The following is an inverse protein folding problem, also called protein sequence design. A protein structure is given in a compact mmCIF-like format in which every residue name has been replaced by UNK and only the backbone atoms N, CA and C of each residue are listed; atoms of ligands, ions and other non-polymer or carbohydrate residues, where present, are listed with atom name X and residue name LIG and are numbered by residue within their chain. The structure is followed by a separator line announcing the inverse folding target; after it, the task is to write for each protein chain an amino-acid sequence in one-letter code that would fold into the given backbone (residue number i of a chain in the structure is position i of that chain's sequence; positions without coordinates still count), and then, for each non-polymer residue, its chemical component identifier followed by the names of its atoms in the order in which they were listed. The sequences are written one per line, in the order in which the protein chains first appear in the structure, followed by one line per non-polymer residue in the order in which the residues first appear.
data_IF_612451980733
#
_entry.id   IF_612451980733
#
_cell.length_a   1.000
_cell.length_b   1.000
_cell.length_c   1.000
_cell.angle_alpha   90.00
_cell.angle_beta   90.00
_cell.angle_gamma   90.00
#
_symmetry.space_group_name_H-M   'P 1'
#
loop_
_entity.id
_entity.type
_entity.pdbx_description
1 polymer ?
#
# COMPACT_ATOMS: atom_id res chain seq x y z
N UNK A 1 8.61 -76.98 -19.06
CA UNK A 1 8.36 -75.40 -18.97
C UNK A 1 8.04 -74.45 -19.18
N UNK A 2 6.68 -73.82 -17.70
CA UNK A 2 6.08 -73.22 -17.85
C UNK A 2 5.98 -71.96 -17.48
N UNK A 3 6.52 -70.82 -17.88
CA UNK A 3 6.66 -69.49 -17.53
C UNK A 3 5.81 -69.09 -16.43
N UNK A 4 5.99 -68.46 -15.61
CA UNK A 4 4.62 -67.98 -14.48
C UNK A 4 5.00 -65.99 -14.94
N UNK A 5 3.91 -65.93 -15.35
CA UNK A 5 3.90 -64.14 -15.33
C UNK A 5 3.98 -63.53 -14.18
N UNK A 6 4.72 -62.74 -13.32
CA UNK A 6 4.25 -61.50 -12.64
C UNK A 6 3.33 -60.44 -12.83
N UNK A 7 1.87 -60.61 -12.83
CA UNK A 7 1.39 -59.15 -13.57
C UNK A 7 1.79 -58.50 -11.65
N UNK A 8 2.39 -57.42 -11.43
CA UNK A 8 2.80 -56.43 -10.78
C UNK A 8 1.52 -55.28 -11.06
N UNK A 9 0.29 -55.39 -10.05
CA UNK A 9 -0.60 -54.45 -10.00
C UNK A 9 0.31 -53.33 -8.98
N UNK A 10 0.15 -52.03 -9.67
CA UNK A 10 0.43 -51.08 -8.76
C UNK A 10 -1.36 -50.52 -9.03
N UNK A 11 -1.25 -50.38 -7.16
CA UNK A 11 -2.23 -49.74 -6.97
C UNK A 11 -1.84 -48.11 -6.48
N UNK A 12 -2.76 -47.22 -7.46
CA UNK A 12 -2.44 -45.94 -7.11
C UNK A 12 -3.45 -46.01 -6.18
N UNK A 13 -2.53 -45.51 -5.08
CA UNK A 13 -3.47 -44.70 -3.53
C UNK A 13 -3.44 -43.07 -4.38
N UNK A 14 -4.44 -43.08 -4.92
CA UNK A 14 -4.73 -41.74 -4.95
C UNK A 14 -5.02 -41.11 -3.31
N UNK A 15 -4.05 -40.37 -2.84
CA UNK A 15 -3.94 -39.92 -2.13
C UNK A 15 -5.17 -38.35 -2.28
N UNK A 16 -5.99 -37.88 -1.73
CA UNK A 16 -6.57 -36.33 -2.06
C UNK A 16 -5.08 -35.10 -1.89
N UNK A 17 -4.87 -34.89 -2.74
CA UNK A 17 -3.65 -33.95 -2.66
C UNK A 17 -4.32 -33.06 -1.30
N UNK A 18 -3.57 -32.61 -0.48
CA UNK A 18 -3.47 -31.39 0.70
C UNK A 18 -3.03 -30.84 -0.44
N UNK A 19 -4.66 -29.72 -1.01
CA UNK A 19 -4.30 -28.66 -1.34
C UNK A 19 -2.60 -27.28 -0.03
N UNK A 20 -1.60 -27.95 -0.53
CA UNK A 20 -1.17 -26.65 0.02
C UNK A 20 -1.85 -25.12 0.53
N UNK A 21 -2.65 -24.67 1.34
CA UNK A 21 -3.04 -23.52 1.34
C UNK A 21 -1.58 -22.21 0.99
N UNK A 22 -2.19 -21.56 0.15
CA UNK A 22 -1.33 -20.89 -0.91
C UNK A 22 -1.17 -19.71 0.21
N UNK A 23 0.08 -19.13 0.35
CA UNK A 23 0.42 -17.55 0.80
C UNK A 23 0.14 -18.01 2.27
N UNK A 24 1.25 -19.30 3.04
CA UNK A 24 1.03 -18.92 4.14
C UNK A 24 1.64 -18.17 5.11
N UNK A 25 1.31 -17.90 6.24
CA UNK A 25 2.69 -17.00 7.05
C UNK A 25 3.79 -17.48 7.30
N UNK A 26 4.83 -16.96 7.14
CA UNK A 26 6.24 -17.14 7.50
C UNK A 26 6.82 -16.82 8.67
N UNK A 27 7.00 -17.56 9.28
CA UNK A 27 6.98 -17.37 11.15
C UNK A 27 5.71 -16.96 11.62
N UNK A 28 5.72 -16.31 12.86
CA UNK A 28 4.71 -15.51 13.82
C UNK A 28 4.51 -14.14 13.26
N UNK A 29 3.58 -13.75 13.73
CA UNK A 29 3.50 -11.78 14.12
C UNK A 29 4.44 -11.52 14.94
N UNK A 30 5.08 -10.41 14.65
CA UNK A 30 6.14 -9.75 14.70
C UNK A 30 5.50 -8.29 15.14
N UNK A 31 6.66 -7.85 16.78
CA UNK A 31 6.36 -6.58 16.98
C UNK A 31 7.30 -5.37 16.04
N UNK A 32 7.10 -4.94 15.23
CA UNK A 32 7.71 -3.62 14.25
C UNK A 32 8.86 -3.08 15.68
N UNK A 33 8.03 -2.62 16.51
CA UNK A 33 8.30 -0.70 16.94
C UNK A 33 9.22 -1.50 17.99
N UNK A 34 10.31 -0.96 18.57
CA UNK A 34 11.00 -1.10 19.55
C UNK A 34 10.52 -0.08 20.79
N UNK A 35 10.09 0.90 20.76
CA UNK A 35 9.59 2.13 21.30
C UNK A 35 8.09 1.85 21.58
N UNK A 36 7.98 1.30 22.74
CA UNK A 36 6.59 1.13 23.29
C UNK A 36 5.89 1.60 24.34
N UNK A 37 5.91 2.76 24.20
CA UNK A 37 5.37 4.16 25.12
C UNK A 37 4.48 5.16 24.56
N UNK A 38 3.10 5.09 24.45
CA UNK A 38 2.40 5.94 23.54
C UNK A 38 1.74 5.01 22.38
N UNK A 39 1.58 5.77 21.78
CA UNK A 39 1.00 4.97 19.97
C UNK A 39 1.95 4.99 19.14
N UNK A 40 1.77 4.03 18.49
CA UNK A 40 3.14 3.44 17.27
C UNK A 40 1.63 3.52 16.69
N UNK A 41 1.58 4.26 14.83
CA UNK A 41 0.38 4.11 14.39
C UNK A 41 0.85 4.64 12.94
N UNK A 42 -0.02 4.41 12.32
CA UNK A 42 0.05 4.54 10.74
C UNK A 42 1.08 3.98 9.64
N UNK A 43 1.21 2.72 10.02
CA UNK A 43 2.67 1.84 9.66
C UNK A 43 2.59 1.68 7.85
N UNK A 44 3.28 2.48 7.22
CA UNK A 44 3.70 1.93 5.87
C UNK A 44 4.75 1.18 5.16
N UNK A 45 4.50 0.09 4.77
CA UNK A 45 5.89 -1.13 4.61
C UNK A 45 5.83 -0.81 2.77
N UNK A 46 7.25 -1.42 2.44
CA UNK A 46 8.17 -0.97 0.89
C UNK A 46 8.75 -2.22 1.64
N UNK A 47 9.08 -3.06 0.05
CA UNK A 47 9.74 -4.40 0.10
C UNK A 47 10.32 -4.23 -0.94
N UNK A 48 11.65 -4.52 -1.02
CA UNK A 48 12.56 -4.43 -2.19
C UNK A 48 12.62 -5.64 -3.04
N UNK A 49 13.34 -6.17 -4.40
CA UNK A 49 13.05 -7.55 -5.28
C UNK A 49 13.86 -8.65 -4.46
N UNK A 50 14.36 -8.59 -3.51
CA UNK A 50 15.45 -9.07 -2.92
C UNK A 50 14.48 -9.99 -1.49
N UNK A 51 13.07 -9.27 -1.10
CA UNK A 51 12.21 -9.50 0.02
C UNK A 51 12.75 -8.81 1.29
N UNK A 52 13.61 -7.94 1.19
CA UNK A 52 14.36 -6.85 2.39
C UNK A 52 12.84 -6.16 2.39
N UNK A 53 12.26 -5.59 3.52
CA UNK A 53 11.54 -4.77 3.81
C UNK A 53 11.34 -3.08 4.81
N UNK A 54 11.60 -2.03 4.34
CA UNK A 54 11.53 -1.08 5.75
C UNK A 54 9.81 -1.00 5.68
N UNK A 55 9.41 -0.86 7.15
CA UNK A 55 8.75 -0.22 8.02
C UNK A 55 8.53 1.26 8.51
N UNK A 56 8.17 2.09 8.07
CA UNK A 56 8.08 3.40 8.57
C UNK A 56 6.56 3.76 9.47
N UNK A 57 6.73 4.71 10.27
CA UNK A 57 5.16 4.78 11.33
C UNK A 57 5.11 6.17 12.31
N UNK A 58 4.15 6.56 12.15
CA UNK A 58 4.15 7.77 13.28
C UNK A 58 4.28 6.90 14.43
N UNK A 59 4.59 8.28 15.65
CA UNK A 59 4.85 7.77 16.79
C UNK A 59 4.50 9.00 17.85
N UNK A 60 3.69 8.29 19.07
CA UNK A 60 2.91 9.16 19.77
C UNK A 60 2.89 9.13 21.28
N UNK A 61 3.67 9.64 22.25
CA UNK A 61 4.09 11.29 22.21
C UNK A 61 5.67 11.25 22.31
N UNK A 62 6.17 12.41 21.80
CA UNK A 62 7.52 12.49 22.02
C UNK A 62 8.48 11.61 22.24
N UNK A 63 8.62 10.82 21.22
CA UNK A 63 9.70 9.80 21.12
C UNK A 63 11.02 10.51 20.27
N UNK A 64 10.25 11.38 19.37
CA UNK A 64 11.59 12.29 19.22
C UNK A 64 11.82 13.80 20.21
N UNK A 65 11.08 14.00 20.80
CA UNK A 65 11.38 15.06 22.44
C UNK A 65 10.45 16.21 21.92
N UNK A 66 9.47 16.19 21.49
CA UNK A 66 8.43 16.89 20.40
C UNK A 66 7.04 16.03 20.77
N UNK A 67 6.03 16.75 19.50
CA UNK A 67 4.74 15.85 18.87
C UNK A 67 4.59 14.82 18.74
N UNK A 68 4.22 14.13 16.98
CA UNK A 68 4.51 13.37 16.30
C UNK A 68 5.61 13.38 15.87
N UNK A 69 6.24 12.10 15.65
CA UNK A 69 7.64 11.80 14.67
C UNK A 69 7.58 10.60 14.02
N UNK A 70 8.41 10.52 13.07
CA UNK A 70 8.38 9.17 11.76
C UNK A 70 9.27 8.44 12.24
N UNK A 71 8.99 7.24 12.52
CA UNK A 71 10.44 6.14 12.73
C UNK A 71 10.25 5.10 11.71
N UNK A 72 10.85 4.57 11.87
CA UNK A 72 11.33 3.39 10.50
C UNK A 72 11.99 2.40 11.63
N UNK A 73 12.06 1.02 10.79
CA UNK A 73 13.04 -0.24 11.24
C UNK A 73 13.06 -1.08 9.23
N UNK A 74 14.30 -1.49 9.06
CA UNK A 74 14.67 -2.32 8.09
C UNK A 74 14.66 -3.76 8.68
N UNK A 75 14.49 -4.56 7.68
CA UNK A 75 14.23 -5.81 7.75
C UNK A 75 15.11 -6.30 6.17
N UNK A 76 15.86 -7.69 6.95
CA UNK A 76 15.96 -8.43 5.93
C UNK A 76 14.99 -9.43 5.25
N UNK A 77 15.25 -10.01 4.02
CA UNK A 77 14.35 -11.27 3.12
C UNK A 77 14.23 -11.87 4.06
N UNK A 78 14.76 -11.85 5.45
CA UNK A 78 14.36 -13.48 6.42
C UNK A 78 13.19 -12.93 7.29
N UNK A 79 12.99 -11.57 7.69
CA UNK A 79 12.40 -10.74 8.21
C UNK A 79 13.32 -10.52 9.50
N UNK A 80 14.80 -10.80 9.70
CA UNK A 80 15.86 -10.16 10.81
C UNK A 80 15.42 -8.29 10.73
N UNK A 81 15.72 -7.55 11.80
CA UNK A 81 15.72 -6.56 11.75
C UNK A 81 17.37 -6.25 11.15
N UNK A 82 17.12 -5.38 10.18
CA UNK A 82 18.94 -4.63 9.92
C UNK A 82 18.94 -3.34 10.79
N UNK A 83 20.21 -3.19 11.84
CA UNK A 83 19.74 -2.07 12.38
C UNK A 83 19.06 -1.46 13.62
N UNK A 84 19.12 -0.85 14.09
CA UNK A 84 18.11 -0.45 15.13
C UNK A 84 16.73 0.26 14.49
N UNK A 85 16.03 1.17 14.77
CA UNK A 85 15.59 1.90 15.32
C UNK A 85 15.79 2.97 14.64
N UNK A 86 15.39 3.54 13.80
CA UNK A 86 15.98 5.04 13.17
C UNK A 86 14.65 5.58 13.16
N UNK A 87 14.73 7.03 13.79
CA UNK A 87 14.30 8.66 13.27
C UNK A 87 14.11 8.74 12.13
N UNK A 88 13.31 9.43 11.23
CA UNK A 88 12.98 9.42 9.63
C UNK A 88 13.33 11.25 9.70
N UNK A 89 12.67 12.28 10.25
CA UNK A 89 12.25 13.45 10.24
C UNK A 89 13.80 13.95 10.71
N UNK A 90 14.33 14.81 10.45
CA UNK A 90 15.43 15.94 11.60
C UNK A 90 14.90 16.96 12.26
N UNK A 91 13.73 17.69 11.17
CA UNK A 91 12.94 18.68 11.92
C UNK A 91 12.01 18.02 13.06
N UNK A 92 11.90 18.77 14.23
CA UNK A 92 11.03 17.99 15.28
C UNK A 92 10.14 18.80 16.28
N UNK A 93 10.15 20.03 15.69
CA UNK A 93 9.25 20.92 16.44
C UNK A 93 8.19 20.50 15.80
N UNK A 94 6.78 20.52 16.08
CA UNK A 94 5.54 20.43 15.97
C UNK A 94 5.37 19.04 15.58
N UNK A 95 4.07 18.65 14.83
CA UNK A 95 3.63 16.95 14.73
C UNK A 95 4.45 16.97 13.19
N UNK A 96 5.18 15.44 13.10
CA UNK A 96 5.48 14.83 11.84
C UNK A 96 4.83 13.40 11.54
N UNK A 97 3.73 13.09 10.54
CA UNK A 97 3.13 12.18 10.84
C UNK A 97 2.23 11.78 9.39
N UNK A 98 1.47 10.74 9.06
CA UNK A 98 1.38 10.69 7.59
C UNK A 98 1.97 9.81 6.91
N UNK A 99 3.40 8.95 7.17
CA UNK A 99 4.12 8.71 6.34
C UNK A 99 4.06 8.08 5.03
N UNK A 100 4.37 7.90 3.81
CA UNK A 100 4.75 6.96 3.18
C UNK A 100 5.99 6.67 2.33
N UNK A 101 6.18 5.30 2.08
CA UNK A 101 7.81 4.83 1.25
C UNK A 101 7.83 4.01 0.43
N UNK A 102 8.59 4.57 -0.90
CA UNK A 102 9.28 3.74 -1.37
C UNK A 102 10.31 3.15 -1.55
N UNK A 103 10.35 2.48 -2.72
CA UNK A 103 12.04 1.60 -2.98
C UNK A 103 12.27 1.31 -4.37
N UNK A 104 13.27 1.58 -4.69
CA UNK A 104 13.69 1.33 -6.24
C UNK A 104 13.91 -0.42 -6.32
N UNK A 105 14.83 -0.62 -7.51
CA UNK A 105 14.79 -1.85 -7.63
C UNK A 105 16.59 -2.33 -6.96
N UNK A 106 17.23 -1.64 -6.46
CA UNK A 106 18.49 -2.13 -5.30
C UNK A 106 18.00 -1.94 -4.38
N UNK A 107 16.86 -1.38 -3.51
CA UNK A 107 16.89 -0.99 -2.29
C UNK A 107 16.61 0.32 -1.42
N UNK A 108 17.27 0.98 -2.44
CA UNK A 108 17.54 2.59 -1.97
C UNK A 108 16.01 2.96 -1.84
N UNK A 109 15.46 3.53 -0.68
CA UNK A 109 13.98 4.55 -0.63
C UNK A 109 14.05 5.71 -0.18
N UNK A 110 12.76 5.94 -0.44
CA UNK A 110 12.25 7.82 0.21
C UNK A 110 11.43 7.12 1.10
N UNK A 111 11.11 8.22 2.33
CA UNK A 111 10.49 8.57 2.93
C UNK A 111 9.64 9.65 2.64
N UNK A 112 8.28 9.80 2.48
CA UNK A 112 7.94 11.31 2.70
C UNK A 112 6.45 11.41 3.72
N UNK A 113 6.25 12.48 4.34
CA UNK A 113 5.55 12.68 5.03
C UNK A 113 4.76 14.39 5.45
N UNK A 114 4.05 14.38 6.97
CA UNK A 114 3.09 15.57 6.58
C UNK A 114 4.11 16.46 7.61
N UNK A 115 4.39 17.39 7.84
CA UNK A 115 5.20 18.33 8.98
C UNK A 115 4.77 19.93 8.85
N UNK A 116 3.75 19.74 10.36
CA UNK A 116 3.22 21.18 11.03
C UNK A 116 4.28 21.89 11.31
N UNK A 117 3.96 23.31 10.34
CA UNK A 117 4.64 24.58 10.33
C UNK A 117 6.00 24.64 10.08
N UNK A 118 6.84 23.83 9.43
CA UNK A 118 8.30 23.61 8.32
C UNK A 118 8.53 24.52 8.01
N UNK A 119 7.13 24.42 6.86
CA UNK A 119 7.43 25.28 5.46
C UNK A 119 6.99 26.74 5.47
N UNK A 120 6.51 26.83 7.05
CA UNK A 120 6.24 28.43 7.70
C UNK A 120 4.80 28.62 7.36
N UNK A 121 3.68 27.83 7.19
CA UNK A 121 2.50 27.58 7.34
C UNK A 121 1.70 26.96 8.11
N UNK A 122 0.25 26.07 7.78
CA UNK A 122 -0.08 24.57 8.30
C UNK A 122 0.66 23.44 8.11
N UNK A 123 0.46 22.87 7.42
CA UNK A 123 0.77 21.42 6.96
C UNK A 123 1.76 21.46 5.85
N UNK A 124 2.92 21.08 5.57
CA UNK A 124 3.65 20.88 4.49
C UNK A 124 4.26 19.75 4.61
N UNK A 125 4.57 19.08 3.10
CA UNK A 125 5.01 17.55 2.68
C UNK A 125 6.66 17.62 2.78
N UNK A 126 7.06 16.54 3.17
CA UNK A 126 8.96 16.94 3.46
C UNK A 126 9.15 15.11 3.16
N UNK A 127 10.42 15.06 2.72
CA UNK A 127 10.86 13.96 2.19
C UNK A 127 12.65 13.71 2.57
N UNK A 128 12.88 12.34 2.83
CA UNK A 128 14.18 12.22 3.40
C UNK A 128 14.68 10.76 2.31
N UNK A 129 15.78 10.98 1.53
CA UNK A 129 16.04 9.56 0.50
C UNK A 129 17.51 8.88 1.40
N UNK A 130 17.18 7.82 1.38
CA UNK A 130 18.29 6.42 2.28
C UNK A 130 18.81 5.87 1.24
N UNK A 131 19.85 5.18 0.89
CA UNK A 131 20.61 4.54 0.30
C UNK A 131 19.68 3.07 1.37
N UNK A 132 20.06 1.33 0.97
CA UNK A 132 19.69 0.53 0.88
C UNK A 132 20.14 -0.33 2.46
N UNK A 133 21.23 0.78 2.47
CA UNK A 133 22.06 0.23 4.26
C UNK A 133 21.02 1.57 5.09
N UNK A 134 20.22 2.21 4.36
CA UNK A 134 19.39 2.87 5.68
C UNK A 134 20.62 4.08 6.33
N UNK A 135 21.30 4.71 5.36
CA UNK A 135 22.21 5.99 5.04
C UNK A 135 21.65 7.06 4.64
N UNK A 136 21.09 8.17 4.91
CA UNK A 136 20.56 9.21 4.27
C UNK A 136 21.43 9.72 3.31
N UNK A 137 20.60 9.92 2.66
CA UNK A 137 21.06 10.36 1.29
C UNK A 137 20.81 11.89 1.15
N UNK A 138 21.82 12.56 1.62
CA UNK A 138 21.25 14.00 1.57
C UNK A 138 20.74 14.42 2.69
N UNK A 139 20.09 15.67 3.01
CA UNK A 139 18.86 16.47 4.01
C UNK A 139 17.81 15.96 3.91
N UNK A 140 17.28 16.10 4.36
CA UNK A 140 15.50 16.13 4.13
C UNK A 140 15.40 17.49 3.71
N UNK A 141 14.46 17.50 2.95
CA UNK A 141 13.74 18.58 1.74
C UNK A 141 12.29 18.80 1.79
N UNK A 142 11.79 19.83 1.75
CA UNK A 142 10.25 19.95 1.05
C UNK A 142 9.98 19.84 0.00
N UNK A 143 9.11 18.92 0.05
CA UNK A 143 8.46 18.31 -1.16
C UNK A 143 7.33 19.75 -2.16
N UNK A 144 6.55 20.44 -1.57
CA UNK A 144 5.42 21.07 -2.06
C UNK A 144 6.30 22.30 -2.81
N UNK A 145 5.55 23.49 -3.97
CA UNK A 145 6.19 24.30 -3.50
C UNK A 145 5.58 25.73 -3.21
N UNK A 146 4.37 25.31 -3.38
CA UNK A 146 3.20 26.14 -2.68
C UNK A 146 3.09 25.88 -1.28
N UNK A 147 3.17 26.76 -0.14
CA UNK A 147 3.28 26.98 1.17
C UNK A 147 2.52 27.25 1.55
N UNK A 148 0.88 27.71 1.49
CA UNK A 148 -0.13 28.62 1.86
C UNK A 148 -1.34 27.51 2.05
N UNK A 149 -1.25 27.24 3.57
CA UNK A 149 -2.51 26.59 4.05
C UNK A 149 -1.68 25.07 4.17
N UNK A 150 -3.17 24.06 4.43
CA UNK A 150 -2.01 22.63 4.60
C UNK A 150 -1.71 21.97 3.08
N UNK A 151 -0.93 21.13 3.23
CA UNK A 151 -0.67 20.22 2.09
C UNK A 151 -0.58 19.21 2.54
N UNK A 152 -1.26 17.80 2.60
CA UNK A 152 -1.66 16.70 3.23
C UNK A 152 -1.68 15.29 3.14
N UNK A 153 -1.95 13.99 3.80
CA UNK A 153 -1.79 12.84 2.80
C UNK A 153 -1.05 12.90 1.19
N UNK A 154 0.09 12.83 1.73
CA UNK A 154 1.28 12.27 0.53
C UNK A 154 0.97 10.53 -0.02
N UNK A 155 1.28 11.08 -0.92
CA UNK A 155 1.77 9.04 -1.32
C UNK A 155 3.00 9.33 -2.41
N UNK A 156 3.55 8.01 -2.29
CA UNK A 156 4.99 8.46 -2.96
C UNK A 156 5.47 7.22 -4.18
N UNK A 157 5.91 6.95 -5.18
CA UNK A 157 6.26 5.84 -6.22
C UNK A 157 7.56 5.91 -6.65
N UNK A 158 8.43 5.32 -6.64
CA UNK A 158 9.04 5.04 -7.32
C UNK A 158 9.64 4.25 -8.35
N UNK A 159 10.92 4.55 -9.82
CA UNK A 159 10.85 3.64 -10.79
C UNK A 159 11.56 2.49 -10.40
N UNK A 160 12.68 1.54 -11.49
CA UNK A 160 13.52 0.75 -11.12
C UNK A 160 15.02 1.58 -11.05
N UNK A 161 15.06 2.99 -11.57
CA UNK A 161 16.39 3.30 -11.10
C UNK A 161 15.93 4.95 -10.17
N UNK A 162 14.93 4.61 -9.89
CA UNK A 162 15.34 5.15 -8.00
C UNK A 162 14.55 6.70 -8.57
N UNK A 163 13.91 7.01 -9.44
CA UNK A 163 13.50 8.10 -9.92
C UNK A 163 11.94 8.31 -9.42
N UNK A 164 11.30 9.36 -9.13
CA UNK A 164 10.06 8.99 -7.72
C UNK A 164 9.18 10.32 -8.03
N UNK A 165 7.76 10.12 -7.84
CA UNK A 165 7.15 11.33 -7.85
C UNK A 165 5.90 11.06 -6.57
N UNK A 166 6.33 12.22 -6.14
CA UNK A 166 5.20 12.41 -4.99
C UNK A 166 3.91 12.99 -5.41
N UNK A 167 2.79 12.46 -4.90
CA UNK A 167 1.40 13.32 -4.68
C UNK A 167 1.05 13.55 -3.49
N UNK A 168 -0.08 14.59 -3.18
CA UNK A 168 -0.84 15.23 -2.28
C UNK A 168 -1.61 15.98 -2.41
N UNK A 169 -2.42 16.31 -1.42
CA UNK A 169 -4.02 17.12 -1.65
C UNK A 169 -3.49 18.11 -0.92
N UNK A 170 -4.01 19.60 -1.96
CA UNK A 170 -3.40 20.88 -1.20
C UNK A 170 -4.48 21.55 -1.34
N UNK A 171 -4.78 22.43 0.32
CA UNK A 171 -5.89 23.40 0.38
C UNK A 171 -5.69 24.47 -0.62
N UNK A 172 -7.01 24.88 -1.12
CA UNK A 172 -7.45 26.21 -1.79
C UNK A 172 -6.07 26.44 -3.37
N UNK A 173 -4.95 25.55 -3.42
CA UNK A 173 -3.89 25.82 -4.49
C UNK A 173 -4.75 25.76 -6.02
N UNK A 174 -6.00 25.12 -6.11
CA UNK A 174 -6.67 25.05 -7.66
C UNK A 174 -7.43 26.17 -7.72
N UNK A 175 -7.93 26.54 -6.46
CA UNK A 175 -8.89 27.91 -6.50
C UNK A 175 -9.68 27.13 -6.17
N UNK A 176 -10.42 25.75 -5.48
CA UNK A 176 -11.08 25.61 -4.85
C UNK A 176 -11.20 25.04 -3.61
N UNK A 177 -11.42 24.14 -2.86
CA UNK A 177 -11.02 23.48 -2.00
C UNK A 177 -10.14 22.88 -1.26
N UNK A 178 -10.08 22.04 -2.52
CA UNK A 178 -8.62 20.58 -2.52
C UNK A 178 -8.27 20.87 -3.45
N UNK A 179 -7.50 20.12 -4.10
CA UNK A 179 -6.92 19.31 -4.73
C UNK A 179 -5.72 19.09 -4.90
N UNK A 180 -5.39 17.63 -5.69
CA UNK A 180 -4.52 17.04 -5.94
C UNK A 180 -3.09 17.41 -6.71
N UNK A 181 -2.11 17.45 -6.28
CA UNK A 181 -0.67 17.81 -7.06
C UNK A 181 0.41 16.82 -6.82
N UNK A 182 1.24 17.28 -7.65
CA UNK A 182 2.29 16.12 -7.69
C UNK A 182 3.66 17.08 -8.10
N UNK A 183 4.71 16.03 -8.02
CA UNK A 183 6.23 16.72 -8.07
C UNK A 183 7.29 15.57 -8.30
N UNK A 184 7.91 15.17 -9.72
CA UNK A 184 8.53 14.48 -10.01
C UNK A 184 9.71 14.32 -9.17
N UNK A 185 11.10 13.61 -9.27
CA UNK A 185 11.91 13.93 -8.74
C UNK A 185 13.48 12.62 -9.21
N UNK A 186 14.33 13.35 -9.97
CA UNK A 186 15.48 12.01 -10.05
C UNK A 186 15.80 11.30 -8.83
N UNK A 187 16.35 10.27 -9.29
CA UNK A 187 16.82 9.40 -8.10
C UNK A 187 18.11 9.91 -7.31
N UNK A 188 18.22 11.22 -7.88
CA UNK A 188 19.48 12.32 -7.23
C UNK A 188 18.32 12.70 -5.67
N UNK A 189 17.58 13.13 -6.12
CA UNK A 189 16.74 14.08 -5.27
C UNK A 189 16.43 15.58 -6.14
N UNK A 190 16.87 15.60 -7.47
CA UNK A 190 16.43 16.69 -7.97
C UNK A 190 15.22 16.91 -8.68
N UNK A 191 14.82 17.78 -8.42
CA UNK A 191 13.15 17.78 -9.27
C UNK A 191 13.43 17.56 -10.69
N UNK A 192 12.51 17.33 -11.07
CA UNK A 192 12.31 16.80 -12.81
C UNK A 192 10.71 18.02 -13.68
N UNK A 193 11.17 18.70 -13.80
CA UNK A 193 10.26 19.76 -14.13
C UNK A 193 9.53 20.56 -12.76
N UNK A 194 8.17 21.42 -12.97
CA UNK A 194 7.80 22.10 -11.84
C UNK A 194 6.40 21.12 -11.25
N UNK A 195 6.14 21.23 -10.38
CA UNK A 195 5.27 20.82 -9.41
C UNK A 195 3.93 20.99 -10.35
N UNK A 196 2.71 19.96 -10.33
CA UNK A 196 1.98 19.75 -11.37
C UNK A 196 1.03 19.75 -10.46
N UNK A 197 -0.57 19.97 -11.22
CA UNK A 197 -1.78 19.69 -10.46
C UNK A 197 -2.29 18.45 -11.34
N UNK A 198 -2.46 17.30 -10.61
CA UNK A 198 -3.18 16.41 -11.04
C UNK A 198 -4.85 15.77 -11.46
N UNK A 199 -5.40 16.57 -10.98
CA UNK A 199 -6.71 16.38 -11.37
C UNK A 199 -7.53 17.88 -12.02
N UNK A 200 -8.14 17.48 -13.30
CA UNK A 200 -8.72 18.32 -13.90
C UNK A 200 -9.83 19.18 -13.47
N UNK A 201 -10.93 18.09 -12.92
CA UNK A 201 -11.86 19.22 -11.90
C UNK A 201 -11.44 19.53 -11.10
N UNK A 202 -11.86 20.46 -10.95
CA UNK A 202 -11.53 21.90 -9.85
C UNK A 202 -12.87 21.93 -8.87
N UNK A 203 -13.76 21.64 -8.79
CA UNK A 203 -14.86 21.98 -8.33
C UNK A 203 -15.22 20.84 -7.13
N UNK A 204 -15.28 21.51 -5.70
CA UNK A 204 -15.50 20.90 -4.82
C UNK A 204 -14.23 20.23 -4.22
N UNK A 205 -14.16 18.74 -3.80
CA UNK A 205 -12.85 18.90 -2.99
C UNK A 205 -11.97 17.68 -3.90
N UNK A 206 -10.98 17.31 -4.16
CA UNK A 206 -10.19 16.23 -5.07
C UNK A 206 -8.66 15.92 -3.58
N UNK A 207 -9.26 14.53 -3.17
CA UNK A 207 -8.71 13.86 -1.66
C UNK A 207 -8.31 12.61 -1.88
N UNK A 208 -7.04 12.53 -1.02
CA UNK A 208 -6.80 11.15 -0.60
C UNK A 208 -5.97 10.50 -2.02
N UNK A 209 -4.92 11.12 -2.72
CA UNK A 209 -4.39 10.71 -4.30
C UNK A 209 -3.32 9.90 -3.35
N UNK A 210 -3.67 8.34 -4.15
CA UNK A 210 -2.93 7.70 -4.46
C UNK A 210 -1.72 7.34 -5.65
N UNK A 211 -0.19 6.65 -5.89
CA UNK A 211 0.19 7.05 -6.43
C UNK A 211 1.19 5.24 -6.44
N UNK A 212 1.38 4.99 -7.95
CA UNK A 212 1.98 3.86 -8.23
C UNK A 212 2.33 3.50 -9.53
N UNK A 213 3.91 3.54 -9.71
CA UNK A 213 4.71 3.45 -11.17
C UNK A 213 5.17 2.41 -10.95
N UNK A 214 5.08 2.24 -12.56
CA UNK A 214 5.60 0.73 -13.50
C UNK A 214 7.56 0.75 -13.23
N UNK A 215 8.16 -0.14 -13.50
CA UNK A 215 9.87 -0.03 -13.35
C UNK A 215 10.20 0.83 -14.54
N UNK A 216 9.93 1.21 -15.81
CA UNK A 216 9.66 2.09 -16.59
C UNK A 216 9.62 3.71 -16.28
N UNK A 217 8.67 3.70 -15.17
CA UNK A 217 8.68 5.51 -14.30
C UNK A 217 7.69 6.19 -14.89
N UNK A 218 6.79 5.49 -15.63
CA UNK A 218 5.02 5.54 -16.32
C UNK A 218 4.23 5.35 -14.58
N UNK A 219 3.27 6.30 -14.49
CA UNK A 219 2.62 6.23 -13.38
C UNK A 219 0.79 6.71 -13.36
N UNK A 220 0.40 6.22 -12.20
CA UNK A 220 -0.98 6.17 -12.52
C UNK A 220 -1.33 6.79 -10.91
N UNK A 221 -2.41 7.88 -10.96
CA UNK A 221 -2.59 8.65 -9.62
C UNK A 221 -4.18 8.40 -9.69
N UNK A 222 -4.73 7.59 -8.16
CA UNK A 222 -6.25 8.04 -8.20
C UNK A 222 -6.55 8.58 -7.25
N UNK A 223 -7.37 8.99 -6.81
CA UNK A 223 -8.24 10.29 -5.91
C UNK A 223 -9.92 10.20 -5.54
N UNK A 224 -10.00 10.84 -4.47
CA UNK A 224 -11.57 10.43 -4.02
C UNK A 224 -12.36 12.13 -5.04
N UNK A 225 -12.85 12.36 -6.37
CA UNK A 225 -13.57 13.81 -6.53
C UNK A 225 -14.70 14.03 -5.78
N UNK A 226 -15.26 14.53 -5.20
CA UNK A 226 -16.57 15.48 -5.31
C UNK A 226 -17.04 15.72 -5.87
N UNK A 227 -18.55 15.38 -5.76
CA UNK A 227 -19.36 15.67 -7.06
C UNK A 227 -19.24 15.69 -8.72
N UNK A 228 -18.10 14.76 -8.65
CA UNK A 228 -17.72 14.78 -10.23
C UNK A 228 -18.68 13.63 -10.72
N UNK A 229 -18.92 12.44 -10.32
CA UNK A 229 -19.70 11.94 -10.74
C UNK A 229 -21.33 12.05 -11.31
N UNK A 230 -21.82 13.07 -10.07
CA UNK A 230 -22.91 13.22 -10.02
C UNK A 230 -23.59 12.95 -8.80
N UNK A 231 -22.99 12.50 -7.86
CA UNK A 231 -23.03 12.11 -6.46
C UNK A 231 -22.17 12.55 -5.53
N UNK A 232 -21.38 12.19 -4.34
CA UNK A 232 -20.94 12.72 -3.22
C UNK A 232 -19.82 12.33 -3.97
N UNK A 233 -18.79 11.51 -3.29
CA UNK A 233 -17.50 11.30 -3.87
C UNK A 233 -17.02 10.25 -4.66
N UNK A 234 -16.83 10.24 -5.97
CA UNK A 234 -16.51 9.38 -6.57
C UNK A 234 -14.85 9.31 -6.98
N UNK A 235 -14.16 8.17 -7.02
CA UNK A 235 -12.97 7.14 -7.56
C UNK A 235 -12.67 7.95 -8.59
N UNK A 236 -11.63 8.66 -8.90
CA UNK A 236 -10.77 9.13 -10.70
C UNK A 236 -9.30 8.72 -10.68
N UNK A 237 -8.93 8.66 -11.77
CA UNK A 237 -7.49 8.37 -12.18
C UNK A 237 -7.24 9.34 -13.26
N UNK A 238 -5.59 9.56 -13.25
CA UNK A 238 -5.22 9.72 -14.17
C UNK A 238 -3.68 9.33 -14.56
N UNK A 239 -3.38 8.76 -16.19
CA UNK A 239 -1.85 8.35 -16.03
C UNK A 239 -1.03 9.24 -16.59
N UNK A 240 0.23 9.29 -16.64
CA UNK A 240 1.31 9.32 -17.00
C UNK A 240 2.33 8.63 -17.33
N UNK A 241 2.72 8.98 -18.96
CA UNK A 241 4.37 8.44 -19.14
C UNK A 241 5.06 9.00 -18.24
N UNK A 242 6.60 8.47 -17.64
CA UNK A 242 8.06 8.57 -17.02
C UNK A 242 8.51 10.11 -17.19
N UNK A 243 8.25 10.90 -18.45
CA UNK A 243 8.28 12.08 -18.74
C UNK A 243 7.39 13.26 -17.48
N UNK A 244 6.41 12.54 -17.28
CA UNK A 244 5.33 13.41 -16.43
C UNK A 244 4.35 14.39 -17.38
N UNK A 245 4.28 13.38 -18.87
CA UNK A 245 3.05 14.13 -19.73
C UNK A 245 1.86 13.36 -19.44
N UNK A 246 0.70 13.68 -19.01
CA UNK A 246 -0.63 13.11 -19.22
C UNK A 246 -0.90 12.07 -20.32
N UNK A 247 -1.49 10.33 -20.37
CA UNK A 247 -1.76 9.37 -20.68
C UNK A 247 -3.42 9.55 -21.09
N UNK A 248 -3.91 9.89 -22.09
CA UNK A 248 -5.32 10.07 -22.22
C UNK A 248 -6.23 11.19 -21.22
N UNK A 249 -7.00 11.20 -21.12
CA UNK A 249 -7.76 11.88 -20.14
C UNK A 249 -8.25 11.07 -18.84
N UNK A 250 -8.11 12.00 -18.13
CA UNK A 250 -8.77 11.63 -16.14
C UNK A 250 -9.97 10.82 -16.41
N UNK A 251 -10.09 10.16 -16.19
CA UNK A 251 -10.82 8.61 -16.08
C UNK A 251 -11.75 8.57 -14.69
N UNK A 252 -12.96 7.69 -14.86
CA UNK A 252 -13.59 7.84 -13.37
C UNK A 252 -13.21 6.11 -13.39
N UNK A 253 -12.88 5.59 -12.18
CA UNK A 253 -12.29 4.08 -11.75
C UNK A 253 -13.83 3.64 -11.13
N UNK A 254 -14.67 3.90 -10.30
CA UNK A 254 -15.98 3.21 -9.93
C UNK A 254 -17.15 3.19 -11.39
N UNK A 255 -17.82 1.95 -11.06
CA UNK A 255 -18.90 2.23 -12.24
C UNK A 255 -20.34 2.64 -11.03
N UNK A 256 -20.29 2.05 -10.21
CA UNK A 256 -21.01 2.47 -8.64
C UNK A 256 -21.05 3.64 -8.09
N UNK A 257 -21.93 4.82 -8.58
CA UNK A 257 -22.03 6.17 -7.82
C UNK A 257 -23.05 6.46 -6.84
N UNK A 258 -23.54 5.62 -6.00
CA UNK A 258 -24.16 6.11 -5.22
C UNK A 258 -23.97 6.25 -3.95
N UNK A 259 -23.68 7.69 -3.40
CA UNK A 259 -23.63 7.53 -2.14
C UNK A 259 -21.46 7.98 -1.91
N UNK A 260 -20.63 7.21 -1.14
CA UNK A 260 -19.59 7.74 -1.67
C UNK A 260 -18.33 6.13 -1.75
N UNK A 261 -17.41 7.03 -2.56
CA UNK A 261 -16.40 5.48 -2.84
C UNK A 261 -15.12 6.82 -2.87
N UNK A 262 -14.10 6.00 -1.88
CA UNK A 262 -13.34 7.16 -1.69
C UNK A 262 -12.12 5.91 -0.69
N UNK A 263 -10.64 6.87 -0.23
CA UNK A 263 -9.69 6.59 -0.11
C UNK A 263 -9.25 5.09 -0.90
N UNK A 264 -9.13 5.65 -1.97
CA UNK A 264 -8.35 4.90 -3.01
C UNK A 264 -7.32 4.33 -2.93
N UNK A 265 -6.52 3.24 -3.35
CA UNK A 265 -5.25 2.87 -3.10
C UNK A 265 -5.09 1.72 -4.55
N UNK A 266 -3.74 1.95 -4.72
CA UNK A 266 -3.45 1.77 -6.62
C UNK A 266 -2.71 1.17 -6.16
N UNK A 267 -1.67 -0.28 -7.35
CA UNK A 267 -0.58 -0.59 -7.43
C UNK A 267 -0.70 -1.37 -8.55
N UNK A 268 1.34 -0.89 -9.48
CA UNK A 268 0.99 -1.38 -10.65
C UNK A 268 1.69 -2.27 -10.71
N UNK A 269 1.89 -3.16 -11.89
CA UNK A 269 2.87 -4.62 -12.70
C UNK A 269 3.35 -3.61 -13.63
N UNK A 270 5.08 -4.99 -13.57
CA UNK A 270 5.88 -4.46 -14.47
C UNK A 270 5.25 -4.32 -15.78
N UNK A 271 4.27 -4.49 -16.11
CA UNK A 271 3.85 -4.36 -17.51
C UNK A 271 3.47 -2.83 -17.70
N UNK A 272 3.16 -2.01 -16.71
CA UNK A 272 2.19 -0.82 -16.92
C UNK A 272 0.85 -1.41 -16.41
N UNK A 273 0.26 -2.58 -16.17
CA UNK A 273 -1.35 -2.65 -16.36
C UNK A 273 -1.21 -2.18 -14.30
N UNK A 274 -2.32 -2.46 -14.52
CA UNK A 274 -2.62 -1.73 -12.58
C UNK A 274 -4.13 -1.93 -11.86
N UNK A 275 -4.18 -1.97 -10.60
CA UNK A 275 -5.12 -1.97 -9.83
C UNK A 275 -5.54 -1.05 -9.04
N UNK A 276 -7.02 -0.90 -8.79
CA UNK A 276 -7.02 0.18 -7.91
C UNK A 276 -8.53 -0.72 -6.86
N UNK A 277 -7.85 0.04 -6.07
CA UNK A 277 -9.14 -0.71 -4.84
C UNK A 277 -9.38 0.78 -3.80
N UNK A 278 -10.66 0.52 -3.78
CA UNK A 278 -11.21 1.42 -3.20
C UNK A 278 -12.82 1.54 -1.62
N UNK A 279 -12.66 2.10 -0.96
CA UNK A 279 -13.73 1.76 0.18
C UNK A 279 -15.64 2.46 -0.80
N UNK A 280 -16.04 1.69 -0.67
CA UNK A 280 -17.70 2.38 -1.18
C UNK A 280 -18.48 1.79 -0.03
N UNK A 281 -19.21 2.67 -0.03
CA UNK A 281 -20.86 2.72 0.79
C UNK A 281 -22.06 2.30 -0.04
N UNK A 282 -22.61 1.37 1.07
CA UNK A 282 -23.56 0.65 0.83
C UNK A 282 -23.82 -0.16 -0.34
N UNK A 283 -22.64 -0.18 -1.33
CA UNK A 283 -22.85 -0.82 -2.35
C UNK A 283 -22.58 -2.63 -2.06
N UNK A 284 -22.25 -3.20 -1.01
CA UNK A 284 -22.20 -4.44 -0.56
C UNK A 284 -23.24 -5.22 -0.14
N UNK A 285 -24.53 -3.87 0.41
CA UNK A 285 -25.59 -4.15 1.47
C UNK A 285 -25.79 -4.05 2.48
N UNK A 286 -25.05 -3.32 2.68
CA UNK A 286 -24.77 -3.02 4.22
C UNK A 286 -23.76 -1.19 4.35
N UNK A 287 -23.15 -1.18 5.66
CA UNK A 287 -22.02 -0.03 5.84
C UNK A 287 -21.22 0.64 4.26
N UNK A 288 -20.34 -0.34 4.70
CA UNK A 288 -18.83 0.08 4.14
C UNK A 288 -18.34 -0.94 3.46
N UNK A 289 -17.89 -1.33 2.06
CA UNK A 289 -16.91 -2.56 1.46
C UNK A 289 -15.91 -1.56 0.49
N UNK A 290 -15.09 -3.20 0.31
CA UNK A 290 -14.07 -3.26 -0.46
C UNK A 290 -14.34 -3.24 -1.96
N UNK A 291 -13.65 -2.86 -3.06
CA UNK A 291 -14.12 -3.12 -4.21
C UNK A 291 -12.42 -2.35 -4.80
N UNK A 292 -12.84 -3.22 -6.39
CA UNK A 292 -11.53 -3.17 -7.13
C UNK A 292 -11.91 -2.94 -8.43
N UNK A 293 -11.14 -2.49 -9.47
CA UNK A 293 -11.07 -2.21 -10.77
C UNK A 293 -9.77 -2.58 -11.65
N UNK A 294 -9.57 -3.78 -12.37
CA UNK A 294 -8.27 -3.89 -12.81
C UNK A 294 -7.84 -3.10 -14.34
N UNK A 295 -7.09 -2.99 -14.54
CA UNK A 295 -7.01 -1.96 -15.41
C UNK A 295 -5.45 -2.49 -16.36
N UNK A 296 -5.51 -2.76 -17.69
CA UNK A 296 -4.23 -3.21 -18.90
C UNK A 296 -2.93 -2.16 -18.88
N UNK A 297 -2.14 -1.80 -18.89
CA UNK A 297 -1.14 -0.70 -19.44
C UNK A 297 -1.74 0.71 -20.67
N UNK A 298 -2.31 -0.12 -21.27
CA UNK A 298 -3.28 0.92 -22.20
C UNK A 298 -4.58 1.41 -21.62
N UNK A 299 -4.49 1.58 -20.49
CA UNK A 299 -5.57 2.03 -19.47
C UNK A 299 -6.78 1.57 -19.42
N UNK A 300 -6.94 0.40 -20.44
CA UNK A 300 -8.29 -0.03 -20.88
C UNK A 300 -8.51 -1.41 -19.50
N UNK A 301 -10.10 -1.29 -19.16
CA UNK A 301 -10.49 -1.81 -18.26
C UNK A 301 -10.05 -3.10 -18.23
N UNK A 302 -9.80 -4.06 -17.45
CA UNK A 302 -9.96 -5.35 -17.50
C UNK A 302 -10.73 -6.50 -16.61
N UNK A 303 -12.02 -6.39 -17.53
CA UNK A 303 -13.01 -7.23 -16.81
C UNK A 303 -13.86 -6.12 -15.99
N UNK A 304 -15.05 -6.28 -15.84
CA UNK A 304 -16.24 -5.40 -14.36
C UNK A 304 -15.45 -5.17 -13.06
N UNK A 305 -15.54 -3.81 -12.70
CA UNK A 305 -15.76 -3.76 -11.04
C UNK A 305 -15.91 -4.99 -10.44
N UNK A 306 -15.47 -5.18 -9.21
CA UNK A 306 -15.36 -6.66 -8.20
C UNK A 306 -15.45 -6.08 -7.14
N UNK A 307 -16.45 -6.42 -5.96
CA UNK A 307 -16.24 -6.56 -4.57
C UNK A 307 -14.89 -7.92 -4.29
N UNK A 308 -14.23 -7.18 -3.47
CA UNK A 308 -13.00 -7.62 -2.71
C UNK A 308 -13.18 -8.62 -1.55
N UNK A 309 -13.88 -7.60 -0.63
CA UNK A 309 -14.39 -8.29 0.76
C UNK A 309 -15.47 -9.87 0.82
N UNK A 310 -15.22 -10.84 1.30
CA UNK A 310 -17.06 -11.88 1.50
C UNK A 310 -17.56 -11.39 2.60
N UNK A 311 -17.07 -11.04 3.20
CA UNK A 311 -17.73 -10.64 5.03
C UNK A 311 -18.33 -9.40 4.56
N UNK A 312 -19.73 -8.91 4.88
CA UNK A 312 -20.45 -7.52 4.70
C UNK A 312 -20.91 -7.16 5.62
N UNK A 313 -21.05 -7.46 6.80
CA UNK A 313 -21.58 -6.78 7.97
C UNK A 313 -20.81 -5.84 8.37
N UNK A 314 -21.25 -4.40 8.56
CA UNK A 314 -20.53 -3.76 9.01
C UNK A 314 -19.65 -3.00 8.26
N UNK A 315 -18.41 -2.12 8.98
CA UNK A 315 -17.18 -1.81 7.81
C UNK A 315 -16.21 -2.52 7.75
N UNK A 316 -15.76 -2.54 6.17
CA UNK A 316 -14.73 -2.82 5.55
C UNK A 316 -14.09 -2.20 4.76
N UNK A 317 -13.14 -1.62 4.70
CA UNK A 317 -12.66 -0.25 4.64
C UNK A 317 -10.94 -0.14 4.27
N UNK A 318 -10.63 1.14 4.00
CA UNK A 318 -9.05 1.82 3.94
C UNK A 318 -8.38 0.45 3.10
N UNK A 319 -8.84 -0.01 2.21
CA UNK A 319 -8.03 -1.25 1.28
C UNK A 319 -6.72 -0.39 0.92
N UNK A 320 -5.48 -1.34 0.94
CA UNK A 320 -4.16 -1.18 0.57
C UNK A 320 -3.87 -2.48 -0.38
N UNK A 321 -3.44 -1.90 -1.42
CA UNK A 321 -3.39 -3.21 -2.38
C UNK A 321 -1.49 -2.96 -2.97
N UNK A 322 -1.12 -4.88 -3.29
CA UNK A 322 0.26 -4.67 -3.39
C UNK A 322 0.19 -5.93 -4.83
N UNK A 323 1.43 -5.57 -5.76
CA UNK A 323 0.94 -6.38 -7.16
C UNK A 323 2.54 -7.18 -7.42
N UNK A 324 2.75 -8.04 -7.78
CA UNK A 324 3.62 -8.80 -8.15
C UNK A 324 4.03 -9.15 -9.44
N UNK A 325 5.54 -9.18 -9.98
CA UNK A 325 6.22 -9.18 -11.44
C UNK A 325 4.81 -9.19 -12.67
N UNK A 326 4.56 -10.84 -11.97
CA UNK A 326 3.50 -11.07 -12.79
C UNK A 326 2.08 -10.44 -12.75
N UNK A 327 1.72 -9.72 -12.22
CA UNK A 327 0.40 -8.98 -12.26
C UNK A 327 -0.56 -9.65 -11.21
N UNK A 328 -0.24 -10.90 -10.14
CA UNK A 328 -0.75 -11.22 -9.34
C UNK A 328 -0.76 -10.08 -7.70
N UNK A 329 -2.20 -9.90 -7.46
CA UNK A 329 -2.29 -8.86 -5.94
C UNK A 329 -2.77 -9.42 -4.94
N UNK A 330 -2.62 -8.73 -4.05
CA UNK A 330 -3.29 -8.53 -2.60
C UNK A 330 -3.59 -7.11 -2.41
N UNK A 331 -4.99 -7.25 -1.92
CA UNK A 331 -5.95 -6.32 -1.05
C UNK A 331 -5.64 -6.63 0.31
N UNK A 332 -5.22 -5.59 1.43
CA UNK A 332 -5.76 -5.83 2.50
C UNK A 332 -6.97 -4.87 3.10
N UNK A 333 -7.50 -4.84 4.15
CA UNK A 333 -8.39 -4.11 4.56
C UNK A 333 -8.87 -4.03 6.13
N UNK A 334 -9.09 -3.11 6.48
CA UNK A 334 -10.29 -3.13 7.80
C UNK A 334 -11.56 -3.86 8.20
N UNK A 335 -11.91 -4.78 9.03
CA UNK A 335 -12.92 -5.58 8.66
C UNK A 335 -13.18 -5.43 10.59
N UNK A 336 -14.86 -4.24 10.44
CA UNK A 336 -15.34 -4.56 11.79
C UNK A 336 -15.86 -5.75 12.24
N UNK A 337 -15.67 -5.77 13.14
CA UNK A 337 -16.40 -6.96 14.55
C UNK A 337 -15.91 -8.54 13.47
N UNK A 338 -15.37 -8.85 11.86
CA UNK A 338 -15.32 -10.08 11.73
C UNK A 338 -14.49 -11.13 12.36
N UNK A 339 -13.74 -10.05 13.07
CA UNK A 339 -12.59 -11.27 13.66
C UNK A 339 -13.63 -11.72 15.28
N UNK A 340 -14.34 -11.49 15.75
CA UNK A 340 -15.14 -11.49 17.06
C UNK A 340 -14.38 -10.06 17.79
N UNK A 341 -13.73 -9.09 17.64
CA UNK A 341 -13.56 -8.29 18.65
C UNK A 341 -14.36 -6.72 17.21
N UNK A 342 -13.08 -5.46 17.59
CA UNK A 342 -13.54 -4.19 17.40
C UNK A 342 -13.19 -4.33 15.57
N UNK A 343 -11.98 -3.74 15.53
CA UNK A 343 -11.56 -4.16 13.90
C UNK A 343 -10.26 -5.02 13.84
N UNK A 344 -10.44 -5.88 12.70
CA UNK A 344 -9.19 -6.93 12.54
C UNK A 344 -9.01 -6.67 11.08
N UNK A 345 -7.75 -7.25 10.33
CA UNK A 345 -7.32 -6.84 9.75
C UNK A 345 -7.31 -8.61 8.76
N UNK A 346 -8.16 -8.28 7.10
CA UNK A 346 -7.84 -9.16 6.69
C UNK A 346 -7.23 -9.03 5.16
N UNK A 347 -7.28 -10.05 4.41
CA UNK A 347 -6.72 -9.77 3.13
C UNK A 347 -7.39 -10.92 1.91
N UNK A 348 -7.13 -10.36 0.79
CA UNK A 348 -7.65 -11.53 -0.38
C UNK A 348 -6.81 -11.30 -1.22
N UNK A 349 -6.09 -12.56 -1.40
CA UNK A 349 -4.89 -13.09 -2.89
C UNK A 349 -5.97 -12.93 -4.26
N UNK A 350 -5.36 -12.59 -5.46
CA UNK A 350 -6.24 -12.80 -6.38
C UNK A 350 -4.46 -13.12 -7.49
N UNK A 351 -5.00 -13.64 -8.78
CA UNK A 351 -4.12 -13.86 -9.44
C UNK A 351 -4.16 -12.50 -10.92
N UNK A 352 -3.48 -13.02 -11.80
CA UNK A 352 -3.52 -11.73 -12.79
C UNK A 352 -5.12 -11.67 -13.79
N UNK A 353 -5.23 -12.28 -13.16
CA UNK A 353 -6.73 -12.60 -14.27
C UNK A 353 -8.03 -11.88 -13.41
N UNK A 354 -7.67 -11.86 -12.07
CA UNK A 354 -8.34 -11.33 -11.21
C UNK A 354 -9.60 -12.67 -10.29
N UNK A 355 -9.17 -13.22 -10.51
CA UNK A 355 -9.60 -14.51 -9.84
C UNK A 355 -8.35 -15.02 -8.57
N UNK A 356 -9.61 -14.93 -7.53
CA UNK A 356 -9.37 -14.96 -6.33
C UNK A 356 -8.52 -16.52 -5.72
N UNK A 357 -7.04 -16.33 -5.43
CA UNK A 357 -6.09 -17.42 -4.64
C UNK A 357 -6.72 -17.90 -3.46
N UNK A 358 -7.55 -18.82 -3.22
CA UNK A 358 -7.78 -19.24 -1.67
C UNK A 358 -9.21 -18.24 -1.42
N UNK A 359 -9.02 -18.88 -0.15
CA UNK A 359 -9.82 -17.47 0.56
C UNK A 359 -9.24 -16.40 1.26
N UNK A 360 -10.57 -15.46 1.61
CA UNK A 360 -10.07 -14.39 2.57
C UNK A 360 -9.36 -14.96 3.55
N UNK A 361 -8.46 -14.55 4.30
CA UNK A 361 -7.63 -14.84 5.28
C UNK A 361 -7.44 -13.44 6.38
N UNK A 362 -7.53 -13.89 7.55
CA UNK A 362 -7.11 -12.59 8.49
C UNK A 362 -5.51 -12.75 9.14
N UNK A 363 -5.10 -11.11 8.58
CA UNK A 363 -3.68 -11.11 8.64
C UNK A 363 -3.21 -11.08 10.25
N UNK A 364 -3.92 -10.37 11.20
CA UNK A 364 -3.56 -10.38 12.70
C UNK A 364 -3.93 -11.54 13.34
N UNK A 365 -3.10 -11.99 14.33
CA UNK A 365 -3.07 -13.36 15.79
C UNK A 365 -4.09 -13.12 16.74
N UNK A 366 -3.80 -11.84 17.14
CA UNK A 366 -4.27 -11.35 18.16
C UNK A 366 -5.66 -10.62 17.84
N UNK A 367 -7.31 -11.00 18.20
CA UNK A 367 -7.84 -10.57 18.24
C UNK A 367 -9.03 -9.64 19.19
N UNK A 368 -7.89 -9.30 20.54
CA UNK A 368 -8.03 -8.40 21.74
C UNK A 368 -8.40 -6.74 21.01
N UNK A 369 -8.82 -5.66 21.48
CA UNK A 369 -8.89 -4.29 21.23
C UNK A 369 -9.01 -4.02 18.99
N UNK A 370 -8.52 -3.38 19.09
CA UNK A 370 -8.58 -2.88 17.64
C UNK A 370 -7.18 -3.34 16.78
N UNK A 371 -7.20 -4.00 15.39
CA UNK A 371 -6.31 -4.30 14.75
C UNK A 371 -6.58 -3.42 13.55
N UNK A 372 -6.04 -1.97 13.15
CA UNK A 372 -6.69 -1.39 11.87
C UNK A 372 -5.23 -0.96 11.51
N UNK A 373 -5.75 0.32 10.49
CA UNK A 373 -4.34 0.98 9.68
C UNK A 373 -3.75 0.30 8.88
N UNK A 374 -4.03 -1.08 8.13
CA UNK A 374 -3.06 -1.96 7.49
C UNK A 374 -2.66 -1.20 6.44
N UNK A 375 -1.08 -2.03 6.32
CA UNK A 375 -0.24 -1.57 4.85
C UNK A 375 0.17 -2.97 4.14
N UNK A 376 0.17 -3.50 3.06
CA UNK A 376 0.99 -4.21 2.36
C UNK A 376 2.11 -4.10 1.25
N UNK A 377 3.08 -4.56 1.60
CA UNK A 377 4.12 -4.70 0.60
C UNK A 377 4.53 -5.62 0.13
N UNK A 378 4.55 -6.31 -1.29
CA UNK A 378 5.12 -7.51 -2.23
C UNK A 378 6.14 -7.53 -3.09
N UNK A 379 6.92 -8.04 -3.18
CA UNK A 379 7.95 -8.12 -3.90
C UNK A 379 7.63 -9.26 -5.13
N UNK A 380 8.69 -9.01 -6.06
CA UNK A 380 8.53 -9.06 -7.54
C UNK A 380 7.97 -10.81 -7.39
N UNK A 381 8.69 -11.82 -6.88
CA UNK A 381 8.01 -13.18 -6.61
C UNK A 381 7.10 -12.79 -6.10
N UNK A 382 6.21 -12.15 -5.46
CA UNK A 382 4.62 -12.26 -4.50
C UNK A 382 4.99 -13.27 -3.26
N UNK A 383 6.31 -13.08 -2.59
CA UNK A 383 6.31 -12.60 -1.50
C UNK A 383 5.53 -11.04 -0.33
N UNK A 384 5.08 -11.31 0.32
CA UNK A 384 4.48 -10.41 0.57
C UNK A 384 4.43 -9.76 2.72
N UNK A 385 4.67 -8.66 2.68
CA UNK A 385 4.37 -8.32 4.45
C UNK A 385 2.83 -7.53 4.34
N UNK A 386 2.61 -7.74 5.54
CA UNK A 386 1.09 -6.96 5.97
C UNK A 386 1.77 -6.87 7.23
N UNK A 387 1.62 -5.02 7.83
CA UNK A 387 1.72 -4.49 8.71
C UNK A 387 0.27 -3.67 9.27
N UNK A 388 0.24 -3.43 10.39
CA UNK A 388 -0.61 -2.57 11.35
C UNK A 388 -0.59 -2.41 12.65
N UNK A 389 -1.47 -1.41 12.88
CA UNK A 389 -1.56 -0.78 14.65
C UNK A 389 -2.63 -2.26 15.03
N UNK A 390 -1.51 -2.32 16.34
CA UNK A 390 -2.44 -3.19 17.52
C UNK A 390 -2.48 -3.11 18.77
N UNK A 391 -4.35 -2.87 18.87
CA UNK A 391 -4.23 -1.70 20.03
C UNK A 391 -3.50 -2.40 21.07
N UNK A 392 -2.90 -2.19 22.07
CA UNK A 392 -2.50 -2.40 23.65
C UNK A 392 -1.87 -3.28 23.90
N UNK A 393 -1.59 -4.01 22.41
CA UNK A 393 -0.23 -5.39 22.43
C UNK A 393 0.81 -5.70 22.76
N UNK A 394 1.70 -4.84 22.72
CA UNK A 394 2.71 -4.31 23.08
C UNK A 394 2.98 -4.15 24.69
N UNK A 395 1.83 -3.59 25.50
CA UNK A 395 1.70 -3.02 26.98
C UNK A 395 1.46 -2.01 27.14
N UNK A 396 1.21 -1.15 26.07
CA UNK A 396 0.96 0.52 26.12
C UNK A 396 0.04 0.56 24.62
N UNK A 397 -0.58 2.36 24.78
CA UNK A 397 -1.55 2.33 23.52
C UNK A 397 -1.66 1.39 22.32
N UNK A 398 -1.48 2.22 21.19
CA UNK A 398 -1.05 1.16 20.26
C UNK A 398 0.30 1.18 19.74
N UNK A 399 0.76 0.23 19.16
CA UNK A 399 1.94 -0.44 18.55
C UNK A 399 2.00 -1.26 17.18
N UNK A 400 2.67 -1.19 16.10
CA UNK A 400 3.07 -1.49 14.65
C UNK A 400 2.90 -3.01 14.64
N UNK A 401 2.62 -3.99 14.08
CA UNK A 401 3.04 -5.22 13.75
C UNK A 401 2.83 -5.73 12.70
N UNK A 402 3.33 -7.22 12.31
CA UNK A 402 3.33 -7.35 11.15
C UNK A 402 3.70 -8.82 10.77
N UNK A 403 3.19 -9.39 9.94
CA UNK A 403 3.16 -11.26 9.53
C UNK A 403 3.57 -11.22 8.44
N UNK A 404 4.34 -11.85 7.82
CA UNK A 404 5.01 -12.01 6.80
C UNK A 404 4.13 -13.50 5.36
N UNK A 405 4.36 -13.72 4.48
CA UNK A 405 4.05 -14.23 4.07
C UNK A 405 4.43 -15.06 2.78
N UNK A 406 4.36 -16.45 2.28
CA UNK A 406 5.25 -16.71 1.27
C UNK A 406 4.38 -16.32 -0.21
N UNK A 407 4.96 -16.51 -1.27
CA UNK A 407 4.65 -16.28 -2.88
C UNK A 407 3.63 -17.38 -2.96
N UNK A 408 2.71 -17.02 -3.92
CA UNK A 408 2.04 -18.06 -4.36
C UNK A 408 2.93 -18.72 -5.31
N UNK A 409 3.06 -19.78 -5.63
CA UNK A 409 4.22 -20.48 -6.39
C UNK A 409 2.70 -21.40 -7.17
N UNK A 410 3.03 -21.35 -8.59
CA UNK A 410 2.38 -21.76 -9.77
C UNK A 410 2.11 -23.14 -9.21
N UNK A 411 0.79 -23.86 -9.78
CA UNK A 411 0.39 -25.40 -8.75
C UNK A 411 1.49 -25.80 -10.03
N UNK A 412 2.03 -25.76 -10.91
CA UNK A 412 2.88 -26.44 -11.66
C UNK A 412 4.36 -27.03 -10.75
N UNK A 413 4.83 -25.92 -10.10
CA UNK A 413 6.29 -26.45 -9.69
C UNK A 413 6.12 -27.23 -8.35
N UNK A 414 4.74 -27.41 -7.61
CA UNK A 414 4.17 -27.79 -6.89
C UNK A 414 4.68 -29.80 -6.93
N UNK A 415 4.47 -30.14 -8.68
CA UNK A 415 4.28 -31.52 -8.79
C UNK A 415 5.94 -32.03 -8.53
N UNK A 416 7.35 -30.75 -8.46
CA UNK A 416 8.87 -31.94 -8.84
C UNK A 416 9.12 -31.89 -7.60
N UNK A 417 8.71 -31.88 -6.55
CA UNK A 417 9.34 -31.86 -5.02
C UNK A 417 8.82 -33.42 -4.53
N UNK A 418 8.86 -34.25 -4.39
CA UNK A 418 9.20 -35.58 -4.43
C UNK A 418 9.96 -36.24 -4.82
N UNK A 419 11.30 -36.32 -3.86
CA UNK A 419 12.20 -37.41 -3.94
C UNK A 419 11.86 -38.23 -2.91
#
# INVERSE_FOLDING_TARGET
MRRALLVVVFAVLSFPGAAWPQGQPVGPEFLVNTYTTGDQGQPVAVMDPSGSFVVVWTSLPAQDGSGYGVFGQRYDGSGAPVGPEFRVNSYTTGAQFSPSVTADALGDFVVVWMSGGQDGSGYGVFAQRYDSAGTPLGSEFRVNSYTMNDQYNPSVAADSSGNFVVVWTSSTQDGSSYGVFGQRYAGSGAPLGPEFRVNTYSTGSQLDPAVAADPAGNFVVAWAGDLQDGSSYGVFGQRYASSGAPVGSEFRVNTYSTDNQGIPAVAADASGGFVVAWTSFGQDGDSRGVFGQRYAGSGAPLGPEFRVNTFTTGLQEIPIVAVDASGNFVVVWDSGGQDGSSVGVFGQRYDSSGSPLGLEFRANTTTANEQSAASVAANAAGSFVVVWNGGVQDGSGYGVFGQRYAPILPVELMRFRVE
#
